data_IF_028307502019
#
_entry.id   IF_028307502019
#
_cell.length_a   1.000
_cell.length_b   1.000
_cell.length_c   1.000
_cell.angle_alpha   90.00
_cell.angle_beta   90.00
_cell.angle_gamma   90.00
#
_symmetry.space_group_name_H-M   'P 1'
#
loop_
_entity.id
_entity.type
_entity.pdbx_description
1 polymer ?
#
# COMPACT_ATOMS: atom_id res chain seq x y z
N UNK A 1 -9.63 -23.08 -19.52
CA UNK A 1 -10.00 -21.67 -20.60
C UNK A 1 -11.49 -20.50 -19.48
N UNK A 2 -11.99 -21.18 -18.98
CA UNK A 2 -13.20 -20.13 -18.24
C UNK A 2 -13.08 -19.34 -17.30
N UNK A 3 -12.35 -19.69 -16.14
CA UNK A 3 -12.04 -19.10 -14.31
C UNK A 3 -10.92 -17.73 -14.97
N UNK A 4 -9.92 -17.60 -15.78
CA UNK A 4 -9.16 -16.89 -16.12
C UNK A 4 -9.99 -15.15 -16.67
N UNK A 5 -10.88 -15.66 -17.48
CA UNK A 5 -11.43 -14.87 -18.44
C UNK A 5 -12.78 -14.13 -17.69
N UNK A 6 -13.31 -14.65 -16.66
CA UNK A 6 -14.33 -14.35 -15.63
C UNK A 6 -13.68 -13.75 -15.20
N UNK A 7 -12.68 -13.69 -14.28
CA UNK A 7 -11.67 -12.67 -13.17
C UNK A 7 -11.18 -11.38 -13.87
N UNK A 8 -10.77 -11.83 -14.99
CA UNK A 8 -9.93 -10.26 -15.97
C UNK A 8 -11.06 -8.93 -15.94
N UNK A 9 -12.62 -9.56 -16.15
CA UNK A 9 -13.52 -8.63 -17.27
C UNK A 9 -14.46 -8.36 -16.21
N UNK A 10 -14.31 -9.15 -14.49
CA UNK A 10 -15.94 -8.71 -13.72
C UNK A 10 -14.85 -7.50 -13.02
N UNK A 11 -15.41 -6.29 -13.50
CA UNK A 11 -15.03 -5.32 -12.37
C UNK A 11 -16.13 -5.01 -11.70
N UNK A 12 -16.13 -5.75 -10.34
CA UNK A 12 -16.81 -5.77 -9.54
C UNK A 12 -16.59 -4.75 -8.45
N UNK A 13 -16.19 -3.27 -8.60
CA UNK A 13 -16.12 -2.50 -8.81
C UNK A 13 -17.26 -1.61 -8.11
N UNK A 14 -17.84 -1.76 -6.90
CA UNK A 14 -19.35 -0.94 -6.57
C UNK A 14 -18.47 0.67 -6.61
N UNK A 15 -18.03 1.20 -7.64
CA UNK A 15 -17.04 2.68 -7.67
C UNK A 15 -18.57 4.12 -7.79
N UNK A 16 -19.15 2.91 -8.74
CA UNK A 16 -20.48 3.59 -9.17
C UNK A 16 -21.85 3.34 -7.88
N UNK A 17 -22.00 4.65 -7.82
CA UNK A 17 -23.77 4.20 -6.77
C UNK A 17 -22.89 4.26 -5.59
N UNK A 18 -22.27 4.24 -4.56
CA UNK A 18 -21.50 3.80 -3.42
C UNK A 18 -21.49 5.37 -2.88
N UNK A 19 -21.29 5.61 -1.54
CA UNK A 19 -21.42 7.23 -0.67
C UNK A 19 -19.66 6.80 -0.63
N UNK A 20 -19.71 8.21 -1.01
CA UNK A 20 -18.01 8.11 -0.88
C UNK A 20 -17.37 9.45 0.50
N UNK A 21 -16.13 9.18 0.99
CA UNK A 21 -16.33 9.59 2.25
C UNK A 21 -14.77 10.24 1.94
N UNK A 22 -14.41 11.32 3.10
CA UNK A 22 -13.57 11.81 2.84
C UNK A 22 -11.84 11.74 2.51
N UNK A 23 -11.70 10.17 3.05
CA UNK A 23 -10.55 9.53 2.73
C UNK A 23 -10.88 8.63 1.47
N UNK A 24 -11.44 8.39 1.02
CA UNK A 24 -11.62 7.70 -0.22
C UNK A 24 -11.68 8.84 -0.82
N UNK A 25 -11.83 9.71 -1.31
CA UNK A 25 -11.64 11.34 -2.25
C UNK A 25 -9.83 11.73 -1.74
N UNK A 26 -9.22 11.72 -0.55
CA UNK A 26 -8.34 11.66 -0.22
C UNK A 26 -7.41 10.60 -1.19
N UNK A 27 -7.87 9.59 -1.08
CA UNK A 27 -7.00 8.78 -1.66
C UNK A 27 -6.78 8.32 -3.89
N UNK A 28 -8.03 8.94 -3.74
CA UNK A 28 -7.81 9.53 -5.28
C UNK A 28 -7.14 10.90 -5.95
N UNK A 29 -7.10 11.60 -4.67
CA UNK A 29 -6.93 12.95 -5.00
C UNK A 29 -4.99 12.82 -5.31
N UNK A 30 -4.78 11.63 -4.03
CA UNK A 30 -3.13 11.80 -3.57
C UNK A 30 -2.88 10.86 -5.12
N UNK A 31 -3.58 9.82 -5.17
CA UNK A 31 -3.10 8.87 -6.24
C UNK A 31 -2.90 9.41 -7.62
N UNK A 32 -4.20 10.19 -7.93
CA UNK A 32 -3.80 11.01 -9.16
C UNK A 32 -2.66 11.93 -9.46
N UNK A 33 -2.57 12.80 -8.05
CA UNK A 33 -1.32 13.65 -7.71
C UNK A 33 0.24 13.25 -8.36
N UNK A 34 -0.09 11.84 -7.63
CA UNK A 34 1.37 11.52 -7.33
C UNK A 34 1.73 10.74 -9.03
N UNK A 35 0.44 10.22 -9.80
CA UNK A 35 0.42 9.67 -11.06
C UNK A 35 0.65 10.65 -12.39
N UNK A 36 0.19 12.14 -11.94
CA UNK A 36 0.35 13.37 -12.41
C UNK A 36 1.83 13.77 -12.23
N UNK A 37 2.26 13.66 -11.48
CA UNK A 37 3.66 14.06 -10.95
C UNK A 37 4.51 12.98 -11.79
N UNK A 38 4.02 11.82 -12.45
CA UNK A 38 5.35 10.94 -13.12
C UNK A 38 5.53 11.55 -14.26
N UNK A 39 4.10 11.99 -15.25
CA UNK A 39 4.18 12.94 -16.07
C UNK A 39 5.04 13.25 -16.92
N UNK A 40 6.01 14.39 -15.27
CA UNK A 40 7.22 15.19 -15.63
C UNK A 40 8.16 14.69 -15.15
N UNK A 41 8.39 13.35 -15.41
CA UNK A 41 9.55 12.78 -15.10
C UNK A 41 10.98 12.38 -16.20
N UNK A 42 10.22 12.79 -17.79
CA UNK A 42 11.41 12.32 -18.82
C UNK A 42 12.12 13.88 -18.63
N UNK A 43 11.56 15.18 -18.11
CA UNK A 43 11.48 16.83 -18.31
C UNK A 43 12.40 16.86 -17.04
N UNK A 44 12.67 16.33 -15.96
CA UNK A 44 12.72 16.46 -14.95
C UNK A 44 14.03 15.67 -14.06
N UNK A 45 14.36 14.53 -14.87
CA UNK A 45 15.82 13.89 -15.10
C UNK A 45 16.82 14.18 -14.25
N UNK A 46 17.79 13.90 -13.24
CA UNK A 46 19.15 14.49 -12.97
C UNK A 46 19.64 13.09 -12.08
N UNK A 47 20.43 12.65 -12.32
CA UNK A 47 21.21 11.34 -11.32
C UNK A 47 20.94 11.24 -10.22
N UNK A 48 20.92 12.95 -9.39
CA UNK A 48 20.42 12.95 -7.59
C UNK A 48 19.64 12.53 -7.42
N UNK A 49 18.21 13.30 -8.12
CA UNK A 49 17.32 12.76 -8.10
C UNK A 49 16.75 11.33 -8.53
N UNK A 50 17.45 10.57 -8.92
CA UNK A 50 17.54 9.31 -9.58
C UNK A 50 17.68 8.50 -8.35
N UNK A 51 19.14 8.49 -7.95
CA UNK A 51 19.91 8.16 -6.58
C UNK A 51 18.88 8.25 -5.32
N UNK A 52 18.33 9.45 -4.98
CA UNK A 52 17.50 10.01 -3.81
C UNK A 52 16.32 8.92 -3.92
N UNK A 53 15.65 8.98 -5.37
CA UNK A 53 14.60 8.01 -5.50
C UNK A 53 14.72 6.60 -5.35
N UNK A 54 15.86 6.33 -5.65
CA UNK A 54 16.27 4.85 -5.43
C UNK A 54 16.21 4.52 -4.04
N UNK A 55 17.08 5.09 -3.58
CA UNK A 55 17.30 5.31 -2.02
C UNK A 55 16.19 4.64 -0.57
N UNK A 56 15.33 6.42 -1.19
CA UNK A 56 13.83 6.08 -0.61
C UNK A 56 13.04 4.75 -1.17
N UNK A 57 13.01 4.25 -2.56
CA UNK A 57 12.71 3.11 -3.29
C UNK A 57 12.83 2.10 -2.24
N UNK A 58 13.97 1.63 -1.67
CA UNK A 58 14.98 0.76 -1.06
C UNK A 58 14.29 0.80 0.33
N UNK A 59 14.14 2.40 1.10
CA UNK A 59 13.99 2.07 2.56
C UNK A 59 12.94 2.17 2.74
N UNK A 60 11.95 2.22 1.73
CA UNK A 60 10.40 2.56 2.11
C UNK A 60 9.89 0.94 1.64
N UNK A 61 10.47 0.12 0.92
CA UNK A 61 10.10 -1.19 0.41
C UNK A 61 10.40 -2.09 2.00
N UNK A 62 11.60 -1.51 2.04
CA UNK A 62 12.11 -2.36 3.30
C UNK A 62 10.94 -2.44 4.48
N UNK A 63 10.30 -0.82 4.38
CA UNK A 63 9.95 -0.43 5.69
C UNK A 63 8.33 -1.44 5.42
N UNK A 64 7.79 -1.71 4.27
CA UNK A 64 6.68 -1.91 3.81
C UNK A 64 7.17 -3.70 4.49
N UNK A 65 8.19 -4.06 3.41
CA UNK A 65 8.31 -5.30 3.48
C UNK A 65 8.52 -6.17 4.69
N UNK A 66 10.06 -5.83 5.82
CA UNK A 66 10.35 -6.03 6.82
C UNK A 66 9.35 -5.97 8.05
N UNK A 67 8.92 -4.34 8.18
CA UNK A 67 8.09 -3.92 9.11
C UNK A 67 6.71 -4.25 8.98
N UNK A 68 6.22 -3.75 8.13
CA UNK A 68 5.04 -3.48 8.11
C UNK A 68 4.13 -5.20 8.17
N UNK A 69 4.71 -5.59 7.27
CA UNK A 69 4.06 -7.65 6.87
C UNK A 69 4.82 -8.49 7.64
N UNK A 70 6.05 -8.65 7.80
CA UNK A 70 7.27 -9.73 8.18
C UNK A 70 6.62 -9.70 10.16
N UNK A 71 7.32 -8.22 10.30
CA UNK A 71 7.48 -7.98 11.87
C UNK A 71 5.85 -8.03 12.10
N UNK A 72 5.29 -6.64 12.02
CA UNK A 72 3.34 -6.30 12.50
C UNK A 72 2.85 -6.89 12.37
N UNK A 73 2.63 -7.34 11.36
CA UNK A 73 1.61 -8.48 10.29
C UNK A 73 1.28 -9.67 10.82
N UNK A 74 2.70 -10.66 10.63
CA UNK A 74 3.08 -11.80 10.66
C UNK A 74 3.46 -12.40 11.84
N UNK A 75 4.66 -11.10 12.59
CA UNK A 75 4.91 -11.05 13.96
C UNK A 75 6.25 -12.80 13.69
N UNK A 76 6.79 -12.75 12.60
CA UNK A 76 7.50 -13.55 12.38
C UNK A 76 9.26 -13.62 12.79
N UNK A 77 9.64 -12.75 13.30
CA UNK A 77 10.57 -12.04 14.63
C UNK A 77 9.80 -11.09 15.00
N UNK A 78 11.21 -10.82 16.40
CA UNK A 78 10.98 -9.68 17.10
C UNK A 78 11.84 -8.76 16.76
N UNK A 79 11.77 -7.47 17.27
CA UNK A 79 12.82 -6.49 16.89
C UNK A 79 12.82 -5.78 18.23
N UNK A 80 14.23 -5.02 18.74
CA UNK A 80 14.19 -4.13 20.00
C UNK A 80 13.70 -2.72 18.90
N UNK A 81 12.42 -2.43 20.15
CA UNK A 81 11.44 -1.19 19.91
C UNK A 81 11.95 -0.05 19.00
N UNK A 82 13.30 0.51 19.20
CA UNK A 82 14.07 1.44 18.19
C UNK A 82 14.24 0.92 16.96
N UNK A 83 14.25 -0.18 16.85
CA UNK A 83 14.31 -0.98 15.11
C UNK A 83 13.17 -1.01 14.80
N UNK A 84 12.16 -1.35 15.27
CA UNK A 84 10.95 -1.19 15.37
C UNK A 84 10.74 -0.31 14.83
N UNK A 85 10.51 0.67 15.57
CA UNK A 85 9.85 1.93 15.30
C UNK A 85 10.54 2.42 14.25
N UNK A 86 12.22 2.36 13.77
CA UNK A 86 12.86 2.77 12.82
C UNK A 86 12.29 2.42 11.18
N UNK A 87 11.60 1.13 11.54
CA UNK A 87 11.28 0.32 9.99
C UNK A 87 9.43 0.70 10.35
N UNK A 88 9.34 0.86 11.28
CA UNK A 88 7.72 1.44 10.30
C UNK A 88 7.87 2.64 10.10
N UNK A 89 8.51 3.68 10.84
CA UNK A 89 8.79 4.74 10.38
C UNK A 89 8.84 4.88 8.55
N UNK A 90 9.74 4.45 7.88
CA UNK A 90 10.18 3.93 6.90
C UNK A 90 9.50 3.65 6.29
N UNK A 91 7.91 2.69 6.44
CA UNK A 91 6.76 2.19 6.13
C UNK A 91 5.66 3.51 5.62
N UNK A 92 6.20 4.14 6.98
CA UNK A 92 5.19 5.92 6.58
C UNK A 92 5.31 6.56 5.47
N UNK A 93 6.66 6.42 5.12
CA UNK A 93 6.88 7.07 4.19
C UNK A 93 6.76 6.17 2.38
N UNK A 94 6.11 5.57 2.57
CA UNK A 94 5.90 4.62 1.78
C UNK A 94 3.99 5.15 1.14
N UNK A 95 3.73 6.02 1.21
CA UNK A 95 1.89 6.22 1.34
C UNK A 95 1.19 5.13 1.62
N UNK A 96 1.47 4.15 1.91
CA UNK A 96 0.21 3.11 1.54
C UNK A 96 -0.71 2.88 3.05
N UNK A 97 -0.63 3.68 3.93
CA UNK A 97 -1.22 4.40 4.97
C UNK A 97 -0.52 4.14 6.38
N UNK A 98 -1.00 4.56 7.52
CA UNK A 98 -0.52 3.98 8.84
C UNK A 98 -0.30 2.75 8.90
N UNK A 99 0.76 2.38 9.76
CA UNK A 99 1.16 0.80 10.15
C UNK A 99 -0.31 -0.02 10.97
N UNK A 100 -0.66 0.94 11.30
CA UNK A 100 -2.35 0.35 11.66
C UNK A 100 -3.13 -0.48 11.14
N UNK A 101 -3.37 0.43 10.23
CA UNK A 101 -4.52 0.58 9.06
C UNK A 101 -4.26 -0.55 8.06
N UNK A 102 -2.63 -0.59 7.38
CA UNK A 102 -1.86 -1.49 6.39
C UNK A 102 -1.96 -2.89 7.01
N UNK A 103 -1.77 -2.56 8.59
CA UNK A 103 -1.56 -4.07 9.32
C UNK A 103 -3.11 -4.57 9.50
N UNK A 104 -3.85 -3.80 9.89
CA UNK A 104 -5.44 -4.07 9.97
C UNK A 104 -5.82 -4.83 8.26
N UNK A 105 -5.84 -4.14 7.13
CA UNK A 105 -5.89 -4.92 5.94
C UNK A 105 -5.51 -5.86 5.91
N UNK A 106 -3.89 -6.12 5.84
CA UNK A 106 -2.87 -7.37 5.84
C UNK A 106 -3.62 -8.64 6.68
N UNK A 107 -4.08 -8.29 7.73
CA UNK A 107 -4.72 -9.51 8.63
C UNK A 107 -5.84 -10.21 7.95
N UNK A 108 -6.83 -9.24 7.69
CA UNK A 108 -7.77 -9.53 6.87
C UNK A 108 -8.11 -10.16 5.94
N UNK A 109 -7.06 -9.76 4.56
CA UNK A 109 -6.45 -10.32 3.84
C UNK A 109 -6.42 -11.82 4.18
N UNK A 110 -5.46 -12.27 4.96
CA UNK A 110 -4.68 -13.64 5.17
C UNK A 110 -5.73 -14.22 6.22
N UNK A 111 -6.94 -13.81 6.80
CA UNK A 111 -8.26 -14.52 7.43
C UNK A 111 -9.03 -14.91 6.23
N UNK A 112 -9.17 -13.68 5.47
CA UNK A 112 -10.20 -14.14 4.14
C UNK A 112 -9.73 -14.48 3.35
N UNK A 113 -8.83 -15.11 2.75
CA UNK A 113 -7.98 -14.96 1.50
C UNK A 113 -8.87 -15.35 0.16
N UNK A 114 -8.92 -14.35 -0.24
CA UNK A 114 -9.58 -15.01 -2.21
C UNK A 114 -11.07 -15.18 -1.58
N UNK A 115 -11.40 -14.80 -0.66
CA UNK A 115 -13.09 -14.71 -0.60
C UNK A 115 -13.87 -13.17 -0.54
N UNK A 116 -15.42 -12.96 -0.34
CA UNK A 116 -15.89 -11.64 -0.66
C UNK A 116 -15.65 -10.87 0.31
N UNK A 117 -15.05 -11.43 1.92
CA UNK A 117 -14.74 -10.47 2.80
C UNK A 117 -13.19 -10.25 2.99
N UNK A 118 -12.51 -10.60 1.53
CA UNK A 118 -11.38 -9.79 1.61
C UNK A 118 -11.32 -8.48 1.31
N UNK A 119 -10.53 -8.01 1.99
CA UNK A 119 -10.90 -6.03 0.93
C UNK A 119 -10.13 -5.79 -0.29
N UNK A 120 -9.09 -6.54 -0.56
CA UNK A 120 -8.42 -6.73 -2.32
C UNK A 120 -8.52 -8.08 -2.93
N UNK A 121 -9.56 -9.02 -2.85
CA UNK A 121 -9.89 -9.98 -2.96
C UNK A 121 -9.74 -9.98 -4.68
N UNK A 122 -8.94 -10.48 -5.15
CA UNK A 122 -8.35 -11.13 -6.98
C UNK A 122 -10.00 -11.36 -7.65
N UNK A 123 -11.40 -12.23 -6.55
CA UNK A 123 -12.51 -12.78 -7.33
C UNK A 123 -12.87 -11.21 -7.79
N UNK A 124 -12.84 -10.42 -7.28
CA UNK A 124 -13.56 -9.00 -7.22
C UNK A 124 -13.33 -8.06 -8.49
N UNK A 125 -11.46 -9.21 -9.06
CA UNK A 125 -11.44 -8.13 -10.86
C UNK A 125 -10.53 -8.05 -10.49
N UNK A 126 -9.12 -8.06 -11.28
CA UNK A 126 -7.93 -7.12 -11.74
C UNK A 126 -7.65 -5.86 -10.88
N UNK A 127 -8.83 -5.33 -11.49
CA UNK A 127 -9.12 -4.15 -11.41
C UNK A 127 -8.88 -3.77 -10.05
N UNK A 128 -9.92 -4.24 -9.28
CA UNK A 128 -10.39 -4.10 -7.84
C UNK A 128 -9.02 -4.36 -7.16
N UNK A 129 -8.90 -5.69 -6.99
CA UNK A 129 -7.28 -6.41 -6.37
C UNK A 129 -5.88 -5.51 -6.34
N UNK A 130 -5.48 -4.51 -7.83
CA UNK A 130 -4.95 -3.77 -7.57
C UNK A 130 -4.93 -2.79 -6.95
N UNK A 131 -6.00 -1.82 -7.47
CA UNK A 131 -5.94 -0.49 -6.44
C UNK A 131 -7.22 -0.57 -6.38
N UNK A 132 -8.26 -0.91 -6.86
CA UNK A 132 -9.63 -0.38 -6.42
C UNK A 132 -10.12 -0.44 -4.80
N UNK A 133 -9.68 -1.36 -4.35
CA UNK A 133 -9.84 -1.66 -2.93
C UNK A 133 -9.45 -0.46 -1.93
N UNK A 134 -8.70 0.01 -2.70
CA UNK A 134 -7.82 1.15 -1.75
C UNK A 134 -9.15 2.14 -1.52
N UNK A 135 -9.99 2.38 -2.29
CA UNK A 135 -11.14 3.62 -2.55
C UNK A 135 -12.40 3.20 -1.60
N UNK A 136 -12.24 1.86 -1.22
CA UNK A 136 -12.98 1.89 -0.33
C UNK A 136 -13.27 1.60 1.39
N UNK A 137 -12.65 3.15 1.45
CA UNK A 137 -12.17 3.07 3.39
C UNK A 137 -13.40 2.69 4.42
N UNK A 138 -15.00 3.00 4.01
CA UNK A 138 -16.09 2.21 4.71
C UNK A 138 -16.34 1.21 4.20
N UNK A 139 -15.42 0.16 3.61
CA UNK A 139 -15.02 -0.94 3.81
C UNK A 139 -13.92 -1.73 4.38
N UNK A 140 -13.12 -1.22 4.12
CA UNK A 140 -11.77 -1.56 4.87
C UNK A 140 -11.59 -1.49 6.72
N UNK A 141 -12.04 -0.31 6.91
CA UNK A 141 -12.32 0.07 8.14
C UNK A 141 -13.15 0.08 9.06
N UNK A 142 -14.52 -0.18 8.48
CA UNK A 142 -15.49 -0.51 8.91
C UNK A 142 -16.23 -1.79 8.68
N UNK A 143 -16.74 -2.78 7.55
CA UNK A 143 -17.50 -3.37 7.40
C UNK A 143 -16.69 -4.81 7.62
N UNK A 144 -15.34 -4.65 7.13
CA UNK A 144 -14.36 -6.15 7.36
C UNK A 144 -13.93 -6.29 8.65
N UNK A 145 -14.74 -5.34 9.84
CA UNK A 145 -14.59 -6.10 11.08
C UNK A 145 -13.72 -4.72 11.91
N UNK A 146 -13.24 -3.48 11.10
CA UNK A 146 -13.11 -2.29 11.81
C UNK A 146 -11.26 -2.73 12.04
N UNK A 147 -11.00 -1.97 13.19
CA UNK A 147 -9.56 -1.76 14.05
C UNK A 147 -9.41 -2.70 14.66
N UNK A 148 -10.17 -3.53 14.88
CA UNK A 148 -10.47 -4.96 16.22
C UNK A 148 -9.13 -5.60 15.96
N UNK A 149 -8.51 -5.36 14.66
CA UNK A 149 -8.06 -7.31 14.60
C UNK A 149 -5.83 -6.82 15.24
N UNK A 150 -6.12 -5.37 15.43
CA UNK A 150 -4.38 -4.30 15.68
C UNK A 150 -4.69 -4.04 17.12
N UNK A 151 -5.38 -4.37 17.96
CA UNK A 151 -5.41 -3.56 19.36
C UNK A 151 -4.21 -4.10 20.21
N UNK A 152 -2.98 -4.56 19.35
CA UNK A 152 -1.40 -4.75 19.95
C UNK A 152 -1.09 -3.73 19.37
N UNK A 153 -1.50 -3.33 18.35
CA UNK A 153 -0.73 -1.58 17.67
C UNK A 153 -1.26 -0.36 18.32
N UNK A 154 -2.50 -0.41 18.43
CA UNK A 154 -3.44 0.31 19.00
C UNK A 154 -3.45 0.90 20.78
N UNK A 155 -2.33 0.09 21.04
CA UNK A 155 -1.83 0.09 22.36
C UNK A 155 -0.55 1.00 23.25
N UNK A 156 0.17 1.42 22.03
CA UNK A 156 0.81 1.86 21.57
C UNK A 156 1.40 3.06 21.24
N UNK A 157 1.63 4.46 21.76
CA UNK A 157 1.83 5.93 21.55
C UNK A 157 2.19 5.73 19.94
N UNK A 158 3.44 4.86 19.96
CA UNK A 158 4.32 5.32 18.60
C UNK A 158 2.96 5.48 17.17
N UNK A 159 2.26 4.32 17.34
CA UNK A 159 1.50 3.81 15.94
C UNK A 159 0.38 4.46 16.57
N UNK A 160 -0.28 5.28 17.68
CA UNK A 160 -1.17 5.56 17.38
C UNK A 160 -1.03 7.39 16.58
N UNK A 161 0.80 8.11 17.33
CA UNK A 161 0.93 9.20 16.56
C UNK A 161 0.88 9.17 15.11
N UNK A 162 1.54 8.03 14.50
CA UNK A 162 2.00 8.20 13.01
C UNK A 162 0.88 7.66 11.85
N UNK A 163 -0.70 7.11 12.70
CA UNK A 163 -1.99 7.29 12.25
C UNK A 163 -2.45 8.72 12.00
N UNK A 164 -2.38 9.38 12.98
CA UNK A 164 -3.02 10.83 12.90
C UNK A 164 -1.92 11.40 12.04
N UNK A 165 -0.83 11.37 11.99
CA UNK A 165 0.40 12.46 11.60
C UNK A 165 0.38 11.51 10.14
N UNK A 166 -0.13 11.08 9.49
CA UNK A 166 0.73 10.05 8.20
C UNK A 166 0.67 10.49 6.94
N UNK A 167 -0.26 11.65 7.07
CA UNK A 167 0.24 12.72 5.37
C UNK A 167 1.11 14.03 5.95
N UNK A 168 1.13 14.36 7.19
CA UNK A 168 2.18 15.15 7.42
C UNK A 168 3.61 15.13 7.24
N UNK A 169 3.62 13.05 7.54
CA UNK A 169 5.08 12.61 7.46
C UNK A 169 5.44 12.67 6.24
N UNK A 170 4.55 12.45 5.07
CA UNK A 170 4.55 12.56 3.50
C UNK A 170 5.00 14.14 3.15
N UNK A 171 4.21 14.87 3.43
CA UNK A 171 3.97 16.28 2.50
C UNK A 171 5.31 17.08 3.55
N UNK A 172 6.04 16.84 4.77
CA UNK A 172 7.37 16.93 5.22
C UNK A 172 8.40 16.38 4.10
N UNK A 173 8.40 15.26 3.44
CA UNK A 173 9.34 14.47 2.96
C UNK A 173 9.45 15.11 1.70
N UNK A 174 8.16 15.18 0.93
CA UNK A 174 8.24 16.46 0.15
C UNK A 174 8.59 17.01 -0.27
N UNK A 175 8.45 18.21 1.33
CA UNK A 175 8.72 19.57 1.15
C UNK A 175 10.40 19.53 1.32
N UNK A 176 11.00 18.72 2.39
CA UNK A 176 12.47 18.48 2.60
C UNK A 176 12.75 18.28 0.67
N UNK A 177 13.02 17.13 -0.24
CA UNK A 177 12.84 16.93 -1.25
C UNK A 177 12.62 17.79 -2.16
N UNK A 178 11.98 18.83 -2.13
CA UNK A 178 11.83 20.26 -2.81
C UNK A 178 12.89 21.17 -2.17
N UNK A 179 13.17 21.36 -0.85
CA UNK A 179 13.69 21.95 -0.75
C UNK A 179 15.94 22.06 -1.02
N UNK A 180 16.02 20.26 -0.98
CA UNK A 180 17.57 20.06 -1.19
C UNK A 180 17.61 19.83 -2.51
N UNK A 181 16.56 19.34 -3.49
CA UNK A 181 16.91 19.17 -4.85
C UNK A 181 16.09 20.09 -5.73
N UNK A 182 15.00 20.87 -5.83
CA UNK A 182 13.84 21.51 -6.63
C UNK A 182 12.53 20.32 -6.39
N UNK A 183 11.84 20.97 -7.90
CA UNK A 183 10.86 19.88 -8.68
C UNK A 183 11.36 19.14 -9.19
N UNK A 184 12.41 18.46 -9.18
CA UNK A 184 13.61 17.37 -9.79
C UNK A 184 13.23 16.10 -8.60
N UNK A 185 13.43 16.45 -7.59
CA UNK A 185 13.70 15.62 -6.48
C UNK A 185 12.14 15.32 -6.08
N UNK A 186 11.04 16.37 -6.00
CA UNK A 186 9.73 16.42 -5.81
C UNK A 186 9.09 15.10 -6.83
N UNK A 187 9.57 15.28 -8.23
CA UNK A 187 9.16 14.45 -9.50
C UNK A 187 9.52 12.85 -9.37
N UNK A 188 10.70 12.59 -8.80
CA UNK A 188 11.47 11.47 -9.10
C UNK A 188 11.32 11.21 -7.20
N UNK A 189 11.43 11.70 -6.34
CA UNK A 189 11.58 11.39 -4.74
C UNK A 189 10.03 10.60 -4.44
N UNK A 190 8.71 11.64 -4.68
CA UNK A 190 7.48 11.75 -4.26
C UNK A 190 6.93 11.02 -5.70
N UNK A 191 6.87 11.09 -7.08
CA UNK A 191 6.30 11.12 -8.00
C UNK A 191 6.35 9.59 -8.13
N UNK A 192 7.81 9.02 -8.67
CA UNK A 192 7.90 7.74 -9.65
C UNK A 192 8.83 7.04 -8.53
N UNK A 193 8.97 7.36 -7.80
CA UNK A 193 9.82 6.50 -6.68
C UNK A 193 7.95 5.90 -6.17
N UNK A 194 7.12 6.36 -5.73
CA UNK A 194 6.01 6.35 -4.80
C UNK A 194 4.94 5.30 -5.84
N UNK A 195 5.20 5.66 -6.86
CA UNK A 195 3.91 4.79 -8.09
C UNK A 195 4.62 3.50 -8.19
N UNK A 196 6.21 3.55 -8.44
CA UNK A 196 6.78 2.38 -8.59
C UNK A 196 6.42 1.02 -6.89
N UNK A 197 6.73 1.75 -5.94
CA UNK A 197 6.73 0.81 -4.46
C UNK A 197 5.17 0.54 -4.70
N UNK A 198 4.35 1.61 -4.96
CA UNK A 198 2.34 0.93 -4.61
C UNK A 198 2.69 0.49 -5.47
N UNK A 199 2.94 0.09 -7.02
CA UNK A 199 2.62 -0.94 -8.20
C UNK A 199 3.19 -2.30 -7.44
N UNK A 200 4.36 -1.94 -7.19
CA UNK A 200 5.08 -3.63 -6.93
C UNK A 200 4.69 -4.00 -5.99
N UNK A 201 4.09 -3.37 -4.49
CA UNK A 201 3.28 -4.14 -3.45
C UNK A 201 2.25 -4.64 -4.03
N UNK A 202 0.94 -3.65 -4.67
CA UNK A 202 -0.41 -4.66 -5.31
C UNK A 202 -0.10 -5.42 -6.51
N UNK A 203 1.18 -5.57 -6.73
CA UNK A 203 1.16 -6.88 -7.94
C UNK A 203 1.31 -8.25 -7.29
N UNK A 204 1.45 -8.24 -5.76
CA UNK A 204 1.39 -9.18 -4.78
C UNK A 204 0.00 -9.39 -4.77
N UNK A 205 -0.92 -8.36 -4.66
CA UNK A 205 -2.43 -9.11 -4.39
C UNK A 205 -3.59 -9.20 -5.63
N UNK A 206 -2.71 -8.38 -7.08
CA UNK A 206 -3.11 -8.74 -8.17
C UNK A 206 -2.81 -9.96 -8.60
N UNK A 207 -1.71 -9.71 -9.31
CA UNK A 207 -0.88 -11.05 -10.16
C UNK A 207 -0.11 -11.79 -9.58
N UNK A 208 0.04 -11.39 -8.35
CA UNK A 208 0.03 -12.99 -7.21
C UNK A 208 -0.56 -13.97 -7.20
N UNK A 209 -2.05 -13.66 -7.17
CA UNK A 209 -3.35 -14.30 -7.22
C UNK A 209 -3.80 -14.75 -8.13
N UNK A 210 -3.15 -14.21 -9.47
CA UNK A 210 -4.12 -14.52 -11.00
C UNK A 210 -3.04 -15.60 -11.67
N UNK A 211 -1.82 -15.09 -12.13
CA UNK A 211 -0.70 -15.26 -12.73
C UNK A 211 0.26 -16.38 -12.24
N UNK A 212 1.14 -17.23 -12.67
CA UNK A 212 2.38 -17.69 -11.98
C UNK A 212 2.00 -19.32 -11.67
N UNK A 213 2.83 -19.73 -10.68
CA UNK A 213 3.12 -21.43 -10.70
C UNK A 213 2.27 -21.50 -8.82
N UNK A 214 1.45 -22.44 -8.91
CA UNK A 214 1.10 -22.98 -8.02
C UNK A 214 1.51 -24.42 -7.02
N UNK A 215 2.65 -25.03 -6.83
CA UNK A 215 3.31 -25.94 -6.04
C UNK A 215 2.82 -26.16 -4.65
N UNK A 216 1.93 -25.47 -4.09
CA UNK A 216 1.73 -26.04 -3.05
C UNK A 216 -0.05 -25.88 -2.92
N UNK A 217 -0.36 -26.49 -2.24
CA UNK A 217 -2.42 -26.82 -2.03
C UNK A 217 -2.47 -26.18 -1.20
N UNK A 218 -2.38 -24.38 -0.83
CA UNK A 218 -2.86 -23.21 0.14
C UNK A 218 -4.43 -23.29 0.46
N UNK A 219 -5.58 -23.65 -0.47
CA UNK A 219 -6.72 -23.25 -0.06
C UNK A 219 -7.04 -21.79 -1.04
N UNK A 220 -6.07 -21.26 -1.32
CA UNK A 220 -6.46 -20.00 -1.40
C UNK A 220 -5.94 -19.77 -3.59
N UNK A 221 -5.74 -18.70 -4.18
CA UNK A 221 -5.56 -18.38 -5.39
C UNK A 221 -3.89 -18.15 -5.52
N UNK A 222 -3.01 -18.19 -4.04
CA UNK A 222 -1.58 -17.40 -4.34
C UNK A 222 -0.81 -18.30 -5.22
N UNK A 223 0.28 -17.62 -5.84
CA UNK A 223 0.83 -18.60 -7.26
C UNK A 223 2.25 -17.60 -6.57
N UNK A 224 3.06 -17.94 -7.39
CA UNK A 224 4.78 -18.01 -7.38
C UNK A 224 4.98 -17.20 -8.52
N UNK A 225 5.32 -16.04 -8.76
CA UNK A 225 6.04 -15.19 -10.27
C UNK A 225 7.45 -15.21 -10.17
#
# INVERSE_FOLDING_TARGET
MGLLSTVLVKSYVEFWGRKWNIQDISAVVVLLALHCLCLFAPFHFNWGAFWVAMALYLLTGLGVTLSYHRNLAHRSFTLPKWLEYSFAYCGVLSLQGSPIEWVCTHRYHHQFTDTGKDPHSPIKGLWHSQMGWIFDSSYRFGQCGGLKNVEDLKKQLFYRFLRHTNLLHSVLLGGLLYAAGGFSFLVWGMGVRTVLVLHNTFLVNSVGHMWGKKPWNTGDMSRNN
#
